data_IF_052265778662
#
_entry.id   IF_052265778662
#
_cell.length_a   1.000
_cell.length_b   1.000
_cell.length_c   1.000
_cell.angle_alpha   90.00
_cell.angle_beta   90.00
_cell.angle_gamma   90.00
#
_symmetry.space_group_name_H-M   'P 1'
#
loop_
_entity.id
_entity.type
_entity.pdbx_description
1 polymer ?
#
# COMPACT_ATOMS: atom_id res chain seq x y z
N UNK A 1 3.72 3.91 20.49
CA UNK A 1 3.88 5.20 19.76
C UNK A 1 3.45 5.66 18.04
N UNK A 2 2.28 6.35 17.76
CA UNK A 2 1.49 6.48 16.68
C UNK A 2 2.82 7.09 15.74
N UNK A 3 3.52 6.91 14.84
CA UNK A 3 4.20 7.06 14.07
C UNK A 3 3.76 8.61 13.57
N UNK A 4 4.48 9.53 13.62
CA UNK A 4 3.53 10.70 12.77
C UNK A 4 4.22 10.80 11.09
N UNK A 5 3.04 10.56 10.22
CA UNK A 5 2.85 10.03 9.02
C UNK A 5 3.45 11.94 8.36
N UNK A 6 4.54 11.57 7.39
CA UNK A 6 5.18 12.82 6.67
C UNK A 6 3.37 13.27 5.93
N UNK A 7 4.05 14.50 5.48
CA UNK A 7 2.42 15.65 4.72
C UNK A 7 3.57 14.98 3.13
N UNK A 8 4.28 14.86 3.33
CA UNK A 8 4.69 14.22 1.37
C UNK A 8 3.65 12.66 1.31
N UNK A 9 3.27 12.15 2.32
CA UNK A 9 2.45 10.85 2.15
C UNK A 9 1.31 10.91 2.38
N UNK A 10 0.80 12.14 2.91
CA UNK A 10 -0.72 12.68 2.70
C UNK A 10 -1.39 13.45 1.37
N UNK A 11 -2.28 12.82 1.27
CA UNK A 11 -3.66 12.27 2.09
C UNK A 11 -3.10 10.57 2.33
N UNK A 12 -3.29 9.42 3.13
CA UNK A 12 -3.58 8.49 3.19
C UNK A 12 -4.58 7.57 3.43
N UNK A 13 -4.75 6.28 2.82
CA UNK A 13 -5.61 6.05 2.10
C UNK A 13 -5.27 4.34 2.89
N UNK A 14 -6.23 3.71 4.10
CA UNK A 14 -6.01 2.34 4.44
C UNK A 14 -7.01 1.35 4.07
N UNK A 15 -7.06 0.25 3.25
CA UNK A 15 -7.94 -0.25 2.89
C UNK A 15 -7.61 -1.73 3.13
N UNK A 16 -8.59 -2.54 3.62
CA UNK A 16 -8.87 -4.13 3.76
C UNK A 16 -8.38 -4.33 2.22
N UNK A 17 -7.80 -5.40 2.44
CA UNK A 17 -7.38 -6.58 1.05
C UNK A 17 -8.39 -7.16 0.97
N UNK A 18 -8.53 -7.71 -0.08
CA UNK A 18 -9.34 -8.52 -0.26
C UNK A 18 -9.05 -9.82 -0.86
N UNK A 19 -7.67 -10.24 -0.87
CA UNK A 19 -6.52 -11.40 -0.72
C UNK A 19 -7.03 -11.86 0.32
N UNK A 20 -6.37 -11.30 1.64
CA UNK A 20 -6.58 -11.90 2.42
C UNK A 20 -5.65 -13.09 3.04
N UNK A 21 -4.61 -13.16 1.62
CA UNK A 21 -4.23 -14.76 1.92
C UNK A 21 -2.33 -14.28 2.31
N UNK A 22 -1.60 -15.40 1.96
CA UNK A 22 0.10 -15.14 2.85
C UNK A 22 0.81 -14.47 1.72
N UNK A 23 0.30 -14.00 0.25
CA UNK A 23 1.17 -13.26 -0.17
C UNK A 23 0.95 -11.14 0.17
N UNK A 24 0.05 -11.17 1.02
CA UNK A 24 -0.18 -9.58 1.06
C UNK A 24 0.08 -9.11 2.46
N UNK A 25 0.72 -10.33 3.03
CA UNK A 25 1.59 -10.02 4.29
C UNK A 25 0.61 -9.65 5.43
N UNK A 26 -0.63 -9.27 5.49
CA UNK A 26 -1.90 -9.23 6.30
C UNK A 26 -2.64 -8.36 5.30
N UNK A 27 -3.78 -8.45 6.33
CA UNK A 27 -5.14 -8.09 5.23
C UNK A 27 -5.25 -6.57 5.13
N UNK A 28 -4.66 -5.77 5.43
CA UNK A 28 -4.45 -3.95 5.33
C UNK A 28 -3.55 -3.44 4.00
N UNK A 29 -4.11 -2.78 2.82
CA UNK A 29 -3.40 -1.96 2.16
C UNK A 29 -3.07 -0.79 2.52
N UNK A 30 -2.25 0.18 2.59
CA UNK A 30 -1.94 1.52 3.06
C UNK A 30 -1.45 2.24 1.70
N UNK A 31 -2.15 2.99 1.33
CA UNK A 31 -1.64 3.87 0.12
C UNK A 31 -1.46 5.62 0.47
N UNK A 32 0.08 5.84 0.34
CA UNK A 32 0.75 6.90 0.06
C UNK A 32 0.00 8.33 -1.14
N UNK A 33 -0.07 9.24 -0.71
CA UNK A 33 -0.80 10.31 -1.55
C UNK A 33 -1.63 10.10 -2.53
N UNK A 34 -3.07 9.37 -1.79
CA UNK A 34 -3.90 8.83 -2.05
C UNK A 34 -4.22 9.13 -3.57
N UNK A 35 -4.70 10.86 -3.59
CA UNK A 35 -5.33 11.58 -4.46
C UNK A 35 -3.97 12.04 -5.85
N UNK A 36 -3.12 11.70 -5.76
CA UNK A 36 -2.03 11.60 -6.72
C UNK A 36 -2.59 10.94 -8.02
N UNK A 37 -2.10 11.47 -9.47
CA UNK A 37 -2.43 11.02 -10.11
C UNK A 37 -1.44 9.57 -10.17
N UNK A 38 -1.89 8.90 -10.49
CA UNK A 38 -1.12 7.11 -11.75
C UNK A 38 -1.57 7.00 -12.64
N UNK A 39 -1.17 7.49 -13.77
CA UNK A 39 -2.04 6.93 -15.09
C UNK A 39 -3.15 8.01 -15.17
N UNK A 40 -4.36 7.46 -15.41
CA UNK A 40 -5.46 8.05 -15.85
C UNK A 40 -6.37 8.15 -14.19
N UNK A 41 -5.95 7.93 -13.10
CA UNK A 41 -6.62 7.25 -11.41
C UNK A 41 -5.79 8.06 -10.93
N UNK A 42 -6.67 8.77 -9.61
CA UNK A 42 -6.38 8.26 -8.50
C UNK A 42 -5.08 7.01 -7.44
N UNK A 43 -4.19 7.35 -7.08
CA UNK A 43 -3.90 6.02 -5.98
C UNK A 43 -4.69 5.27 -5.94
N UNK A 44 -5.59 6.03 -4.75
CA UNK A 44 -6.60 5.29 -4.29
C UNK A 44 -7.58 4.51 -5.01
N UNK A 45 -7.79 5.01 -6.36
CA UNK A 45 -8.81 4.35 -7.23
C UNK A 45 -8.06 3.26 -7.99
N UNK A 46 -6.82 3.19 -8.28
CA UNK A 46 -6.09 2.80 -9.56
C UNK A 46 -5.90 1.13 -8.24
N UNK A 47 -5.60 1.75 -6.84
CA UNK A 47 -5.51 0.36 -6.08
C UNK A 47 -7.00 -0.51 -6.43
N UNK A 48 -8.31 -0.03 -5.78
CA UNK A 48 -9.16 -0.37 -6.10
C UNK A 48 -8.99 -1.44 -7.11
N UNK A 49 -8.67 -0.54 -8.41
CA UNK A 49 -8.99 -1.11 -9.97
C UNK A 49 -7.98 -2.44 -10.22
N UNK A 50 -6.59 -2.18 -9.73
CA UNK A 50 -5.55 -2.68 -10.01
C UNK A 50 -4.48 -3.13 -8.60
N UNK A 51 -5.07 -2.90 -7.62
CA UNK A 51 -4.78 -3.63 -6.17
C UNK A 51 -4.03 -5.26 -6.76
N UNK A 52 -4.14 -5.98 -5.23
CA UNK A 52 -4.26 -8.00 -5.28
C UNK A 52 -5.47 -8.20 -5.50
N UNK A 53 -5.46 -9.12 -6.61
CA UNK A 53 -6.66 -9.87 -6.68
C UNK A 53 -6.84 -10.99 -5.47
N UNK A 54 -8.49 -11.41 -5.58
CA UNK A 54 -8.81 -12.45 -4.75
C UNK A 54 -7.86 -13.68 -5.31
N UNK A 55 -7.05 -13.90 -6.02
CA UNK A 55 -6.63 -14.96 -6.15
C UNK A 55 -4.81 -15.17 -5.54
N UNK A 56 -4.15 -16.49 -5.63
CA UNK A 56 -2.65 -15.99 -4.99
C UNK A 56 -2.33 -15.75 -5.92
N UNK A 57 -2.55 -16.19 -7.37
CA UNK A 57 -1.62 -15.83 -8.39
C UNK A 57 -1.78 -14.34 -8.79
N UNK A 58 -3.01 -13.93 -8.88
CA UNK A 58 -2.54 -12.16 -8.78
C UNK A 58 -2.38 -11.26 -7.78
N UNK A 59 -2.63 -11.70 -6.69
CA UNK A 59 -1.67 -11.21 -5.76
C UNK A 59 -0.38 -11.57 -5.42
N UNK A 60 0.28 -12.45 -6.27
CA UNK A 60 1.99 -12.52 -5.94
C UNK A 60 2.33 -12.01 -7.06
N UNK A 61 1.65 -11.62 -8.24
CA UNK A 61 2.10 -10.48 -9.33
C UNK A 61 2.42 -9.52 -8.97
N UNK A 62 0.99 -8.89 -8.10
CA UNK A 62 0.68 -7.64 -7.81
C UNK A 62 2.02 -7.12 -7.33
N UNK A 63 1.81 -8.22 -5.79
CA UNK A 63 3.19 -7.71 -4.89
C UNK A 63 4.56 -7.86 -5.54
N UNK A 64 4.78 -8.62 -6.58
CA UNK A 64 6.38 -8.71 -6.84
C UNK A 64 7.11 -7.34 -7.61
N UNK A 65 5.74 -6.81 -7.88
CA UNK A 65 6.00 -5.54 -8.85
C UNK A 65 5.18 -4.49 -8.20
N UNK A 66 4.82 -4.33 -6.86
CA UNK A 66 3.60 -3.50 -5.80
C UNK A 66 4.49 -1.92 -6.04
N UNK A 67 4.25 -1.07 -6.39
CA UNK A 67 4.48 0.46 -6.83
C UNK A 67 4.88 0.81 -4.97
N UNK A 68 6.31 1.90 -4.96
CA UNK A 68 6.94 2.02 -3.40
C UNK A 68 5.76 3.47 -2.71
N UNK A 69 4.60 3.63 -2.99
CA UNK A 69 3.52 4.41 -2.15
C UNK A 69 2.64 3.18 -2.08
N UNK A 70 2.70 1.78 -2.06
CA UNK A 70 1.81 1.27 -1.26
C UNK A 70 3.13 0.05 -0.55
N UNK A 71 2.39 -0.11 0.74
CA UNK A 71 2.46 -1.29 1.60
C UNK A 71 1.48 -1.80 1.90
N UNK A 72 1.91 -3.18 2.50
CA UNK A 72 0.62 -4.23 3.83
C UNK A 72 0.63 -4.14 4.85
N UNK A 73 -0.04 -4.71 5.60
CA UNK A 73 0.41 -5.21 6.89
C UNK A 73 -0.90 -5.83 7.99
N UNK A 74 -0.57 -6.68 8.75
CA UNK A 74 -1.82 -7.22 9.38
C UNK A 74 -2.95 -7.03 9.77
N UNK A 75 -2.28 -5.68 10.36
CA UNK A 75 -3.52 -4.52 10.57
C UNK A 75 -3.15 -3.07 10.10
N UNK A 76 -4.08 -2.58 10.53
CA UNK A 76 -3.79 -1.06 9.55
C UNK A 76 -2.42 -0.17 10.20
N UNK A 77 -2.29 -0.14 11.63
CA UNK A 77 -1.08 0.28 11.87
C UNK A 77 0.16 -0.26 11.76
N UNK A 78 0.39 -1.38 11.10
CA UNK A 78 1.30 -2.26 10.77
C UNK A 78 1.70 -1.57 9.38
N UNK A 79 0.12 -1.76 8.46
CA UNK A 79 0.24 -1.40 7.17
C UNK A 79 0.71 0.02 7.11
N UNK A 80 0.82 0.73 7.68
CA UNK A 80 1.09 2.40 7.84
C UNK A 80 2.83 2.27 8.24
N UNK A 81 2.81 1.69 9.52
CA UNK A 81 4.33 1.46 9.59
C UNK A 81 5.68 0.71 8.75
N UNK A 82 4.54 -0.45 7.67
CA UNK A 82 6.06 -0.45 6.27
C UNK A 82 5.57 0.11 5.57
N UNK A 83 4.55 1.01 5.45
CA UNK A 83 4.81 2.02 4.10
C UNK A 83 5.66 3.55 4.73
N UNK A 84 6.22 3.65 5.91
CA UNK A 84 6.60 4.58 6.49
C UNK A 84 8.07 4.03 6.39
N UNK A 85 8.59 3.11 7.15
CA UNK A 85 9.81 2.01 6.81
C UNK A 85 10.28 1.94 5.04
N UNK A 86 9.38 1.57 3.97
CA UNK A 86 9.79 1.57 2.43
C UNK A 86 9.72 2.92 2.12
N UNK A 87 9.60 4.36 2.40
CA UNK A 87 9.68 5.52 2.48
C UNK A 87 11.42 5.92 2.54
N UNK A 88 11.28 5.47 3.62
CA UNK A 88 12.63 5.78 4.40
C UNK A 88 14.16 5.43 4.02
N UNK A 89 13.61 3.94 3.03
CA UNK A 89 14.76 3.41 3.16
C UNK A 89 15.29 3.78 1.17
N UNK A 90 14.29 4.65 0.91
CA UNK A 90 14.04 5.42 0.00
C UNK A 90 14.51 6.75 -0.37
N UNK A 91 14.81 6.90 0.68
CA UNK A 91 15.34 8.20 0.72
C UNK A 91 16.76 8.52 1.26
N UNK A 92 17.52 7.32 0.89
CA UNK A 92 18.74 6.90 0.84
C UNK A 92 19.60 6.74 -0.59
N UNK A 93 19.16 6.64 -1.39
CA UNK A 93 19.70 6.42 -2.73
C UNK A 93 19.64 8.10 -3.94
#
# INVERSE_FOLDING_TARGET
MSSKIPDTLYPVVVVQDRYQGVYSGGAWLCVAAADTMEGQLHRASWVLKFGPGSDDLTAAIFWATAPSWIASGRTPELAIDSLLAKVSDHTLE
#
